data_IF_890168363725
#
_entry.id   IF_890168363725
#
_cell.length_a   1.000
_cell.length_b   1.000
_cell.length_c   1.000
_cell.angle_alpha   90.00
_cell.angle_beta   90.00
_cell.angle_gamma   90.00
#
_symmetry.space_group_name_H-M   'P 1'
#
loop_
_entity.id
_entity.type
_entity.pdbx_description
1 polymer ?
#
# COMPACT_ATOMS: atom_id res chain seq x y z
N UNK A 1 -7.38 4.45 -6.39
CA UNK A 1 -7.29 3.38 -5.73
C UNK A 1 -7.38 3.59 -4.37
N UNK A 2 -6.54 4.42 -3.43
CA UNK A 2 -6.17 4.48 -2.28
C UNK A 2 -7.68 5.44 -1.83
N UNK A 3 -8.06 6.18 -2.83
CA UNK A 3 -9.61 7.22 -2.47
C UNK A 3 -10.83 6.23 -1.94
N UNK A 4 -11.08 5.30 -2.90
CA UNK A 4 -11.82 3.94 -3.15
C UNK A 4 -11.93 3.16 -1.52
N UNK A 5 -10.64 2.96 -1.08
CA UNK A 5 -10.19 2.38 -0.28
C UNK A 5 -10.85 3.36 1.01
N UNK A 6 -10.25 4.50 0.81
CA UNK A 6 -11.24 5.74 2.35
C UNK A 6 -12.64 5.58 2.19
N UNK A 7 -13.30 5.29 1.20
CA UNK A 7 -14.82 5.53 1.55
C UNK A 7 -15.47 4.23 1.72
N UNK A 8 -14.65 2.83 1.16
CA UNK A 8 -15.95 1.91 1.33
C UNK A 8 -14.74 0.94 2.18
N UNK A 9 -13.59 0.80 2.49
CA UNK A 9 -12.93 -0.11 3.32
C UNK A 9 -13.27 -0.24 4.84
N UNK A 10 -14.49 -0.86 5.36
CA UNK A 10 -14.61 -1.02 6.68
C UNK A 10 -13.28 -1.06 7.69
N UNK A 11 -13.56 -0.16 8.88
CA UNK A 11 -12.47 0.03 10.08
C UNK A 11 -11.74 -1.20 10.53
N UNK A 12 -10.90 -1.58 10.90
CA UNK A 12 -10.15 -2.92 11.03
C UNK A 12 -9.43 -3.65 9.47
N UNK A 13 -10.22 -2.95 8.35
CA UNK A 13 -10.12 -3.47 6.94
C UNK A 13 -8.38 -3.57 6.81
N UNK A 14 -8.07 -4.54 5.51
CA UNK A 14 -7.01 -4.58 4.79
C UNK A 14 -7.08 -4.44 3.32
N UNK A 15 -5.59 -3.66 2.88
CA UNK A 15 -5.75 -3.14 1.93
C UNK A 15 -4.53 -3.75 0.98
N UNK A 16 -4.03 -4.00 -0.07
CA UNK A 16 -3.20 -4.88 -0.72
C UNK A 16 -2.83 -3.90 -2.61
N UNK A 17 -1.91 -3.51 -2.09
CA UNK A 17 -1.89 -3.17 -3.93
C UNK A 17 -0.63 -3.06 -4.62
N UNK A 18 -0.41 -3.32 -5.77
CA UNK A 18 0.71 -3.12 -6.46
C UNK A 18 1.06 -2.02 -7.14
N UNK A 19 2.45 -1.43 -6.98
CA UNK A 19 3.08 -0.11 -7.51
C UNK A 19 4.40 -0.26 -7.75
N UNK A 20 4.78 0.78 -8.38
CA UNK A 20 6.26 0.78 -8.86
C UNK A 20 6.72 2.09 -8.15
N UNK A 21 7.85 1.89 -7.70
CA UNK A 21 8.87 2.23 -6.71
C UNK A 21 9.58 3.70 -7.54
N UNK A 22 9.12 4.90 -7.42
CA UNK A 22 9.52 5.82 -8.48
C UNK A 22 8.84 7.34 -7.86
N UNK A 23 8.40 8.36 -8.33
CA UNK A 23 8.59 9.58 -8.34
C UNK A 23 6.70 9.34 -7.83
N UNK A 24 6.69 10.07 -6.41
CA UNK A 24 5.57 10.03 -6.12
C UNK A 24 5.06 8.61 -4.88
N UNK A 25 5.84 7.65 -5.15
CA UNK A 25 5.85 6.36 -4.12
C UNK A 25 5.94 6.70 -2.58
N UNK A 26 6.70 7.77 -2.38
CA UNK A 26 7.01 8.25 -0.85
C UNK A 26 5.76 9.27 -0.26
N UNK A 27 5.23 9.71 -1.32
CA UNK A 27 4.04 10.46 -0.31
C UNK A 27 2.89 9.47 -0.55
N UNK A 28 2.59 8.69 -1.62
CA UNK A 28 1.34 7.68 -1.67
C UNK A 28 2.00 6.64 -0.38
N UNK A 29 3.13 6.26 -0.02
CA UNK A 29 3.00 5.84 1.37
C UNK A 29 2.56 6.14 2.61
N UNK A 30 3.16 7.28 2.42
CA UNK A 30 2.80 8.46 3.91
C UNK A 30 0.98 8.49 3.89
N UNK A 31 0.60 8.29 2.69
CA UNK A 31 -0.60 8.50 3.08
C UNK A 31 -1.47 7.08 3.25
N UNK A 32 -0.76 6.06 2.74
CA UNK A 32 -1.01 4.39 3.03
C UNK A 32 -0.46 4.95 5.01
N UNK A 33 0.11 5.07 5.34
CA UNK A 33 0.88 5.15 6.94
C UNK A 33 -0.46 5.72 7.69
N UNK A 34 -1.11 7.14 7.21
CA UNK A 34 -1.49 8.03 7.82
C UNK A 34 -2.82 7.09 7.96
N UNK A 35 -3.33 6.17 7.18
CA UNK A 35 -4.80 5.63 6.92
C UNK A 35 -4.85 4.02 7.74
N UNK A 36 -3.88 3.36 8.00
CA UNK A 36 -3.43 2.54 8.23
C UNK A 36 -2.80 1.79 9.75
N UNK A 37 -2.67 0.66 10.67
CA UNK A 37 -2.07 0.94 12.10
C UNK A 37 -1.04 0.04 11.66
N UNK A 38 -0.68 -0.47 10.22
CA UNK A 38 0.86 -1.74 9.95
C UNK A 38 0.46 -1.18 8.73
N UNK A 39 1.49 -1.22 8.04
CA UNK A 39 2.24 -0.91 6.48
C UNK A 39 3.64 -1.69 6.36
N UNK A 40 3.79 -2.75 5.51
CA UNK A 40 4.95 -3.32 4.99
C UNK A 40 4.77 -3.09 3.32
N UNK A 41 6.11 -2.96 2.79
CA UNK A 41 6.51 -3.20 1.43
C UNK A 41 6.84 -4.18 0.98
N UNK A 42 6.42 -5.07 0.07
CA UNK A 42 7.20 -6.58 -0.07
C UNK A 42 7.40 -6.62 -1.65
N UNK A 43 8.48 -6.97 -2.23
CA UNK A 43 9.16 -7.28 -3.40
C UNK A 43 8.96 -8.68 -3.39
N UNK A 44 7.83 -9.35 -4.03
CA UNK A 44 7.69 -10.85 -4.59
C UNK A 44 9.13 -11.49 -5.02
N UNK A 45 9.19 -12.77 -4.76
CA UNK A 45 10.52 -13.85 -5.76
C UNK A 45 10.01 -13.75 -6.78
N UNK A 46 8.89 -13.60 -7.26
CA UNK A 46 8.02 -13.42 -8.54
C UNK A 46 7.99 -12.51 -9.52
N UNK A 47 8.48 -11.50 -8.68
CA UNK A 47 8.53 -10.07 -9.36
C UNK A 47 10.28 -10.24 -10.14
N UNK A 48 10.22 -9.88 -11.30
CA UNK A 48 11.74 -9.77 -12.22
C UNK A 48 12.75 -8.59 -10.49
N UNK A 49 13.97 -9.02 -10.76
CA UNK A 49 15.40 -8.50 -10.30
C UNK A 49 15.42 -6.71 -10.97
N UNK A 50 15.11 -6.49 -11.87
CA UNK A 50 15.43 -5.23 -12.67
C UNK A 50 13.91 -4.63 -12.47
N UNK A 51 13.10 -5.07 -12.02
CA UNK A 51 12.02 -4.46 -12.00
C UNK A 51 11.68 -3.37 -10.94
N UNK A 52 11.26 -2.32 -10.91
CA UNK A 52 10.50 -1.36 -9.48
C UNK A 52 9.51 -1.58 -8.68
N UNK A 53 9.03 -2.79 -9.43
CA UNK A 53 7.05 -3.36 -8.70
C UNK A 53 7.59 -3.80 -7.19
N UNK A 54 6.57 -3.09 -6.38
CA UNK A 54 6.52 -3.77 -5.36
C UNK A 54 5.26 -3.88 -4.62
N UNK A 55 4.86 -4.27 -3.82
CA UNK A 55 3.22 -4.41 -2.81
C UNK A 55 3.18 -4.04 -1.82
N UNK A 56 2.54 -3.39 -1.51
CA UNK A 56 2.32 -1.97 -0.27
C UNK A 56 0.96 -3.37 0.33
N UNK A 57 1.22 -3.31 1.73
CA UNK A 57 0.14 -4.39 2.33
C UNK A 57 0.21 -3.91 3.45
N UNK A 58 -1.02 -3.34 3.33
CA UNK A 58 -1.61 -2.30 4.99
C UNK A 58 -2.98 -2.94 5.50
N UNK A 59 -2.91 -2.83 6.82
CA UNK A 59 -3.78 -4.25 7.68
C UNK A 59 -4.15 -3.06 8.87
N UNK A 60 -5.30 -3.23 9.31
CA UNK A 60 -5.95 -2.34 10.60
C UNK A 60 -6.22 -0.85 10.12
N UNK A 61 -7.28 -0.71 9.00
CA UNK A 61 -7.00 0.47 8.51
C UNK A 61 -8.35 1.33 9.93
N UNK A 62 -7.50 2.42 10.09
CA UNK A 62 -8.17 3.26 10.93
C UNK A 62 -9.57 4.34 10.67
N UNK A 63 -10.01 4.00 12.00
CA UNK A 63 -11.39 5.00 12.08
C UNK A 63 -11.31 6.00 11.17
#
# INVERSE_FOLDING_TARGET
ALDMCRDVLAPGGSFLVKVFQGDGFDEYLREIRSLFTKVKIRKPDASRARSREVYIVATGRKL
#
